data_IF_739162604646
#
_entry.id   IF_739162604646
#
_cell.length_a   1.000
_cell.length_b   1.000
_cell.length_c   1.000
_cell.angle_alpha   90.00
_cell.angle_beta   90.00
_cell.angle_gamma   90.00
#
_symmetry.space_group_name_H-M   'P 1'
#
loop_
_entity.id
_entity.type
_entity.pdbx_description
1 polymer ?
#
# COMPACT_ATOMS: atom_id res chain seq x y z
N UNK A 1 -19.48 7.50 25.55
CA UNK A 1 -19.77 7.05 24.54
C UNK A 1 -19.71 5.22 24.79
N UNK A 2 -21.10 4.98 24.91
CA UNK A 2 -20.58 3.20 24.28
C UNK A 2 -19.81 2.92 23.36
N UNK A 3 -18.99 2.11 23.47
CA UNK A 3 -18.62 1.37 22.56
C UNK A 3 -19.25 0.39 21.78
N UNK A 4 -19.13 0.28 20.47
CA UNK A 4 -20.46 -0.37 19.81
C UNK A 4 -19.65 -1.65 19.87
N UNK A 5 -20.60 -2.83 19.99
CA UNK A 5 -19.92 -3.72 19.87
C UNK A 5 -19.14 -4.52 19.06
N UNK A 6 -18.37 -5.30 19.25
CA UNK A 6 -17.00 -5.20 17.97
C UNK A 6 -17.83 -5.92 16.92
N UNK A 7 -18.06 -6.93 17.16
CA UNK A 7 -19.10 -7.56 15.74
C UNK A 7 -20.28 -6.54 15.18
N UNK A 8 -20.81 -6.11 15.42
CA UNK A 8 -21.31 -4.88 14.85
C UNK A 8 -20.94 -4.01 13.82
N UNK A 9 -19.70 -3.22 14.66
CA UNK A 9 -19.10 -2.40 13.38
C UNK A 9 -18.00 -2.80 12.61
N UNK A 10 -17.58 -4.34 12.64
CA UNK A 10 -17.29 -5.04 11.64
C UNK A 10 -18.71 -5.61 10.57
N UNK A 11 -19.71 -6.16 11.29
CA UNK A 11 -20.31 -6.16 9.81
C UNK A 11 -21.05 -4.62 9.13
N UNK A 12 -21.22 -3.94 9.92
CA UNK A 12 -21.43 -2.24 9.20
C UNK A 12 -20.35 -2.12 8.86
N UNK A 13 -19.28 -2.65 9.02
CA UNK A 13 -17.58 -1.89 7.91
C UNK A 13 -18.07 -2.86 6.50
N UNK A 14 -18.16 -4.10 6.52
CA UNK A 14 -18.31 -4.90 5.29
C UNK A 14 -19.19 -4.87 4.57
N UNK A 15 -20.43 -4.10 5.32
CA UNK A 15 -21.71 -3.75 4.08
C UNK A 15 -21.32 -2.64 3.73
N UNK A 16 -20.56 -1.57 4.42
CA UNK A 16 -20.14 -0.06 4.00
C UNK A 16 -19.38 -0.35 2.68
N UNK A 17 -17.99 -1.29 2.73
CA UNK A 17 -16.80 -1.45 2.13
C UNK A 17 -17.63 -2.18 0.89
N UNK A 18 -18.52 -3.36 0.90
CA UNK A 18 -19.61 -3.72 -0.32
C UNK A 18 -20.22 -2.37 -1.28
N UNK A 19 -20.46 -1.92 -0.45
CA UNK A 19 -21.42 -1.06 -1.25
C UNK A 19 -20.82 0.25 -1.94
N UNK A 20 -19.23 0.71 -1.08
CA UNK A 20 -18.25 1.30 -2.20
C UNK A 20 -18.09 0.69 -2.82
N UNK A 21 -17.16 -0.39 -3.17
CA UNK A 21 -16.96 -1.36 -4.23
C UNK A 21 -17.76 -1.11 -5.29
N UNK A 22 -19.19 -1.22 -5.41
CA UNK A 22 -20.03 -1.60 -6.10
C UNK A 22 -20.16 -0.07 -6.76
N UNK A 23 -20.20 1.23 -5.74
CA UNK A 23 -20.35 2.43 -5.86
C UNK A 23 -19.34 2.56 -7.08
N UNK A 24 -18.27 2.84 -6.72
CA UNK A 24 -16.71 2.66 -6.98
C UNK A 24 -16.91 1.86 -8.85
N UNK A 25 -17.34 1.01 -8.90
CA UNK A 25 -17.30 0.20 -10.03
C UNK A 25 -18.38 0.29 -10.72
N UNK A 26 -19.41 1.15 -10.94
CA UNK A 26 -20.35 1.69 -11.09
C UNK A 26 -19.89 2.71 -11.92
N UNK A 27 -19.08 3.68 -11.48
CA UNK A 27 -18.47 5.17 -11.90
C UNK A 27 -17.78 5.29 -12.79
N UNK A 28 -16.83 6.30 -13.12
CA UNK A 28 -15.77 6.62 -14.02
C UNK A 28 -14.76 5.92 -13.70
N UNK A 29 -13.54 4.97 -13.76
CA UNK A 29 -12.75 4.71 -13.24
C UNK A 29 -11.50 5.15 -13.87
N UNK A 30 -10.70 5.65 -13.15
CA UNK A 30 -9.47 6.41 -13.50
C UNK A 30 -8.75 5.01 -14.22
N UNK A 31 -8.09 5.74 -14.98
CA UNK A 31 -6.75 4.47 -15.98
C UNK A 31 -5.63 4.72 -15.31
N UNK A 32 -4.99 5.51 -14.63
CA UNK A 32 -3.97 5.90 -14.16
C UNK A 32 -3.45 6.90 -13.11
N UNK A 33 -3.57 5.87 -11.85
CA UNK A 33 -3.39 6.65 -10.42
C UNK A 33 -1.83 6.59 -10.36
N UNK A 34 -1.73 7.69 -9.40
CA UNK A 34 -0.04 7.72 -8.79
C UNK A 34 -0.33 7.85 -7.30
N UNK A 35 0.65 7.40 -7.03
CA UNK A 35 0.36 6.90 -5.27
C UNK A 35 1.94 7.52 -4.51
N UNK A 36 2.17 8.39 -3.15
CA UNK A 36 3.46 9.24 -2.91
C UNK A 36 3.27 8.19 -1.58
N UNK A 37 3.87 7.78 -1.78
CA UNK A 37 4.51 6.64 -0.54
C UNK A 37 4.88 7.72 0.80
N UNK A 38 4.32 8.21 1.85
CA UNK A 38 4.57 9.32 2.94
C UNK A 38 3.98 8.76 3.96
N UNK A 39 4.50 9.01 4.98
CA UNK A 39 4.03 8.73 6.86
C UNK A 39 4.53 7.81 6.99
N UNK A 40 5.44 6.84 6.58
CA UNK A 40 5.72 4.97 7.15
C UNK A 40 6.85 5.76 8.37
N UNK A 41 7.73 6.69 8.37
CA UNK A 41 8.49 6.99 9.82
C UNK A 41 7.16 7.70 11.13
N UNK A 42 6.19 8.08 10.26
CA UNK A 42 4.83 8.93 11.32
C UNK A 42 4.59 7.93 12.19
N UNK A 43 4.07 6.72 11.33
CA UNK A 43 3.35 5.71 11.38
C UNK A 43 4.34 4.60 12.37
N UNK A 44 5.37 5.19 12.30
CA UNK A 44 6.38 3.70 12.79
C UNK A 44 6.46 4.31 14.57
N UNK A 45 6.34 5.96 14.59
CA UNK A 45 6.75 6.65 15.99
C UNK A 45 5.30 6.20 16.87
N UNK A 46 4.62 6.81 15.88
CA UNK A 46 2.89 6.90 16.67
C UNK A 46 2.58 5.48 17.07
N UNK A 47 2.48 4.28 15.96
CA UNK A 47 1.83 2.90 16.37
C UNK A 47 2.94 1.99 16.64
N UNK A 48 4.14 1.80 16.16
CA UNK A 48 5.20 1.05 16.21
C UNK A 48 6.54 1.27 17.35
N UNK A 49 6.33 1.88 18.03
CA UNK A 49 6.79 2.37 19.10
C UNK A 49 8.72 2.65 18.74
N UNK A 50 8.62 3.60 17.49
CA UNK A 50 9.57 4.25 16.74
C UNK A 50 10.47 3.46 15.92
N UNK A 51 10.20 2.21 15.60
CA UNK A 51 10.28 1.27 14.59
C UNK A 51 10.01 2.07 13.54
N UNK A 52 11.37 2.66 12.76
CA UNK A 52 11.32 3.49 11.30
C UNK A 52 11.05 2.18 10.55
N UNK A 53 12.14 0.80 10.09
CA UNK A 53 11.90 -0.24 9.73
C UNK A 53 10.64 -1.11 9.56
N UNK A 54 9.97 -1.24 10.57
CA UNK A 54 9.10 -1.75 10.82
C UNK A 54 7.63 -0.74 10.21
N UNK A 55 7.72 0.47 10.45
CA UNK A 55 6.95 1.63 9.21
C UNK A 55 7.60 1.33 8.05
N UNK A 56 8.74 1.24 7.68
CA UNK A 56 8.37 0.64 6.05
C UNK A 56 8.05 0.02 5.65
N UNK A 57 7.79 -1.52 6.27
CA UNK A 57 7.32 -3.03 5.83
C UNK A 57 5.91 -2.91 6.04
N UNK A 58 5.33 -1.99 6.75
CA UNK A 58 3.89 -1.54 6.69
C UNK A 58 3.65 -0.75 5.63
N UNK A 59 4.46 -0.08 4.95
CA UNK A 59 3.97 1.05 3.67
C UNK A 59 4.39 0.18 2.34
N UNK A 60 5.03 -1.50 2.43
CA UNK A 60 5.43 -2.26 1.87
C UNK A 60 4.28 -2.89 1.45
N UNK A 61 3.99 -3.63 2.76
CA UNK A 61 2.61 -4.40 2.84
C UNK A 61 1.23 -3.74 1.93
N UNK A 62 1.29 -2.31 2.37
CA UNK A 62 0.01 -1.20 1.82
C UNK A 62 0.36 -0.84 0.31
N UNK A 63 1.63 -1.39 -0.32
CA UNK A 63 1.04 -1.22 -1.72
C UNK A 63 1.10 -2.89 -2.50
N UNK A 64 1.54 -3.31 -1.96
CA UNK A 64 1.31 -4.65 -2.12
C UNK A 64 -0.55 -5.06 -1.89
N UNK A 65 -1.41 -4.47 -0.90
CA UNK A 65 -2.67 -4.50 -1.25
C UNK A 65 -3.22 -3.33 -2.17
N UNK A 66 -2.65 -2.51 -2.11
CA UNK A 66 -2.88 -1.63 -3.53
C UNK A 66 -3.07 -1.81 -4.82
N UNK A 67 -2.44 -2.32 -5.11
CA UNK A 67 -1.68 -3.41 -6.10
C UNK A 67 -3.27 -4.53 -6.65
N UNK A 68 -3.35 -5.37 -5.91
CA UNK A 68 -3.97 -6.02 -5.63
C UNK A 68 -5.70 -5.35 -5.82
N UNK A 69 -6.13 -4.41 -5.22
CA UNK A 69 -7.04 -3.73 -5.49
C UNK A 69 -6.99 -2.69 -7.38
N UNK A 70 -6.12 -2.47 -7.30
CA UNK A 70 -6.06 -2.01 -9.06
C UNK A 70 -6.18 -2.90 -9.97
N UNK A 71 -5.94 -4.06 -9.70
CA UNK A 71 -6.36 -5.20 -10.40
C UNK A 71 -7.45 -5.76 -10.80
N UNK A 72 -8.36 -5.92 -9.22
CA UNK A 72 -9.69 -5.67 -8.99
C UNK A 72 -10.50 -4.62 -9.83
N UNK A 73 -10.48 -3.66 -10.03
CA UNK A 73 -10.92 -2.23 -10.66
C UNK A 73 -9.98 -1.73 -12.08
N UNK A 74 -9.53 -2.93 -12.66
CA UNK A 74 -8.88 -2.93 -13.53
C UNK A 74 -8.46 -1.68 -14.56
N UNK A 75 -7.64 -0.90 -13.35
CA UNK A 75 -6.59 0.29 -13.70
C UNK A 75 -5.25 -0.13 -14.38
N UNK A 76 -5.16 0.45 -15.47
CA UNK A 76 -4.35 0.14 -16.57
C UNK A 76 -2.61 0.43 -15.70
N UNK A 77 -2.75 1.57 -15.13
CA UNK A 77 -1.44 2.28 -14.97
C UNK A 77 -1.17 2.75 -13.13
N UNK A 78 0.01 2.33 -12.76
CA UNK A 78 0.14 2.75 -11.43
C UNK A 78 1.33 3.34 -11.14
N UNK A 79 2.21 4.58 -10.75
CA UNK A 79 3.37 5.24 -10.82
C UNK A 79 3.33 5.11 -9.28
N UNK A 80 4.22 4.63 -8.59
CA UNK A 80 4.42 4.62 -7.04
C UNK A 80 5.63 5.85 -7.18
N UNK A 81 5.75 6.87 -5.93
CA UNK A 81 6.82 7.45 -6.23
C UNK A 81 7.25 6.88 -4.10
N UNK A 82 8.40 6.37 -4.75
CA UNK A 82 8.77 5.14 -3.41
C UNK A 82 10.18 6.26 -2.42
N UNK A 83 10.92 6.79 -3.31
CA UNK A 83 12.47 7.10 -2.86
C UNK A 83 12.74 8.08 -3.53
N UNK A 84 13.04 9.23 -3.29
CA UNK A 84 13.94 10.70 -4.12
C UNK A 84 15.38 10.61 -3.74
N UNK A 85 16.04 11.27 -4.33
CA UNK A 85 17.19 11.81 -4.41
C UNK A 85 17.73 12.09 -2.75
N UNK A 86 17.08 13.40 -2.31
CA UNK A 86 16.82 13.97 -0.93
C UNK A 86 17.06 12.43 -0.25
N UNK A 87 16.37 11.66 0.21
CA UNK A 87 16.52 10.37 0.83
C UNK A 87 17.93 9.68 1.32
N UNK A 88 18.67 9.95 0.46
CA UNK A 88 19.74 9.49 0.59
C UNK A 88 20.43 10.45 1.63
N UNK A 89 20.17 11.08 2.01
CA UNK A 89 20.64 11.87 3.14
C UNK A 89 19.86 11.93 4.24
N UNK A 90 19.31 10.84 4.74
CA UNK A 90 18.83 9.97 5.66
C UNK A 90 20.40 8.77 6.35
N UNK A 91 19.89 8.64 7.59
CA UNK A 91 20.98 7.66 8.16
C UNK A 91 21.37 5.97 7.10
N UNK A 92 22.22 5.94 7.16
CA UNK A 92 23.04 4.80 5.99
C UNK A 92 22.39 3.58 6.33
N UNK A 93 21.73 3.31 7.36
CA UNK A 93 21.22 1.48 8.05
C UNK A 93 19.71 1.88 7.54
N UNK A 94 19.17 3.16 7.68
CA UNK A 94 17.62 3.42 7.02
C UNK A 94 17.95 3.25 5.32
N UNK A 95 18.84 4.32 4.60
CA UNK A 95 19.09 3.81 3.15
C UNK A 95 19.37 2.41 2.68
N UNK A 96 20.15 1.37 3.24
CA UNK A 96 20.20 0.62 3.15
C UNK A 96 19.18 -0.54 3.34
N UNK A 97 18.55 -0.63 4.45
CA UNK A 97 17.01 -1.03 4.83
C UNK A 97 16.17 -1.03 3.84
N UNK A 98 15.95 0.79 3.13
CA UNK A 98 15.10 0.72 1.71
C UNK A 98 15.44 -0.03 0.57
N UNK A 99 16.89 0.19 0.07
CA UNK A 99 17.45 -0.30 -1.00
C UNK A 99 17.34 -2.00 -0.77
N UNK A 100 17.61 -2.95 0.49
CA UNK A 100 17.34 -4.22 0.38
C UNK A 100 15.74 -4.23 -0.01
N UNK A 101 14.72 -3.74 0.78
CA UNK A 101 13.59 -4.00 0.78
C UNK A 101 12.80 -3.91 -0.89
N UNK A 102 13.50 -3.01 -1.49
CA UNK A 102 12.88 -2.28 -2.79
C UNK A 102 13.28 -3.45 -3.83
N UNK A 103 14.60 -3.75 -3.29
CA UNK A 103 14.83 -4.95 -4.50
C UNK A 103 13.96 -5.98 -4.28
N UNK A 104 13.89 -6.48 -2.86
CA UNK A 104 12.74 -7.89 -2.01
C UNK A 104 11.41 -7.48 -2.78
N UNK A 105 10.84 -6.70 -2.77
CA UNK A 105 9.50 -6.74 -3.22
C UNK A 105 9.81 -6.26 -5.13
N UNK A 106 10.54 -5.80 -5.59
CA UNK A 106 10.71 -5.87 -6.81
C UNK A 106 10.86 -7.29 -7.58
N UNK A 107 11.96 -8.33 -7.34
CA UNK A 107 11.68 -9.24 -6.86
C UNK A 107 10.82 -10.47 -7.27
N UNK A 108 10.04 -10.30 -6.13
CA UNK A 108 8.68 -10.65 -5.96
C UNK A 108 7.51 -10.75 -7.37
N UNK A 109 7.57 -9.16 -7.31
CA UNK A 109 6.45 -8.62 -8.30
C UNK A 109 6.89 -9.30 -9.79
N UNK A 110 8.21 -9.43 -10.39
CA UNK A 110 8.88 -9.93 -11.13
C UNK A 110 7.73 -11.71 -10.86
N UNK A 111 8.31 -12.19 -10.17
CA UNK A 111 7.97 -13.59 -10.08
C UNK A 111 6.59 -14.02 -9.86
N UNK A 112 5.57 -12.92 -9.93
CA UNK A 112 4.54 -12.74 -9.78
C UNK A 112 3.58 -13.82 -10.88
N UNK A 113 2.96 -14.80 -10.90
CA UNK A 113 2.59 -15.04 -12.36
C UNK A 113 1.58 -14.15 -12.65
N UNK A 114 0.86 -13.58 -12.10
CA UNK A 114 -0.41 -12.16 -12.32
C UNK A 114 0.31 -10.97 -13.24
N UNK A 115 1.75 -11.01 -12.73
CA UNK A 115 2.63 -9.97 -13.75
C UNK A 115 2.43 -10.51 -15.09
N UNK A 116 3.22 -11.90 -15.69
CA UNK A 116 3.55 -12.57 -16.47
C UNK A 116 1.52 -12.59 -17.43
N UNK A 117 0.66 -13.14 -16.62
CA UNK A 117 -0.80 -13.15 -17.35
C UNK A 117 -1.15 -11.82 -17.52
N UNK A 118 -1.31 -11.41 -17.26
CA UNK A 118 -1.51 -9.55 -17.20
C UNK A 118 -0.65 -8.64 -17.98
N UNK A 119 0.62 -9.32 -18.38
CA UNK A 119 1.26 -8.35 -19.36
C UNK A 119 1.97 -7.20 -18.77
N UNK A 120 2.21 -7.09 -17.17
CA UNK A 120 2.50 -5.75 -16.62
C UNK A 120 3.77 -5.63 -17.33
#
# INVERSE_FOLDING_TARGET
>A
MAAVPNIISKQVYSTYEKNLDKEVKEGPMPKHIGIIMDGNRRYAREFLGDDINAGHKAGEKKIHELLDWCLDLDIKYVTVYAFSSENFSRDEDEVNFLMEMAEGSLREIVEDPRIITNRV
#
